data_IF_478181875932
#
_entry.id   IF_478181875932
#
_cell.length_a   1.000
_cell.length_b   1.000
_cell.length_c   1.000
_cell.angle_alpha   90.00
_cell.angle_beta   90.00
_cell.angle_gamma   90.00
#
_symmetry.space_group_name_H-M   'P 1'
#
loop_
_entity.id
_entity.type
_entity.pdbx_description
1 polymer ?
#
# COMPACT_ATOMS: atom_id res chain seq x y z
N UNK A 1 -7.31 10.40 0.02
CA UNK A 1 -6.22 10.51 -0.62
C UNK A 1 -5.87 9.06 -0.18
N UNK A 2 -4.93 8.41 -1.36
CA UNK A 2 -4.31 7.14 -1.24
C UNK A 2 -3.00 7.56 -1.54
N UNK A 3 -2.14 6.85 -0.76
CA UNK A 3 -1.05 6.71 -0.27
C UNK A 3 -0.39 5.75 -0.92
N UNK A 4 0.77 5.49 -2.07
CA UNK A 4 1.73 4.63 -2.42
C UNK A 4 3.24 4.74 -1.87
N UNK A 5 3.48 3.59 -0.88
CA UNK A 5 4.88 3.47 -0.74
C UNK A 5 5.80 1.77 -1.31
N UNK A 6 6.43 2.75 -2.51
CA UNK A 6 7.40 2.13 -3.17
C UNK A 6 8.74 2.71 -3.95
N UNK A 7 9.85 1.93 -3.17
CA UNK A 7 11.24 2.51 -3.21
C UNK A 7 11.59 2.41 -4.83
N UNK A 8 11.27 2.01 -5.57
CA UNK A 8 10.94 1.94 -7.07
C UNK A 8 10.83 3.55 -7.85
N UNK A 9 11.33 4.71 -7.95
CA UNK A 9 10.71 5.44 -7.95
C UNK A 9 9.97 5.91 -9.31
N UNK A 10 10.37 4.74 -10.30
CA UNK A 10 10.11 4.64 -11.69
C UNK A 10 8.12 4.02 -11.03
N UNK A 11 8.24 2.95 -10.78
CA UNK A 11 7.26 2.18 -10.62
C UNK A 11 6.06 3.02 -9.87
N UNK A 12 6.73 3.87 -8.46
CA UNK A 12 5.97 4.64 -7.86
C UNK A 12 5.37 5.85 -8.86
N UNK A 13 5.93 6.66 -9.41
CA UNK A 13 5.49 7.76 -10.52
C UNK A 13 3.93 6.98 -11.13
N UNK A 14 4.27 5.77 -11.99
CA UNK A 14 3.31 5.05 -12.71
C UNK A 14 2.27 5.03 -11.98
N UNK A 15 2.32 4.31 -10.60
CA UNK A 15 1.22 4.32 -9.76
C UNK A 15 -0.01 5.71 -9.34
N UNK A 16 1.16 6.71 -8.98
CA UNK A 16 0.71 7.92 -8.93
C UNK A 16 0.26 8.89 -9.57
N UNK A 17 0.24 8.34 -11.01
CA UNK A 17 -0.16 9.14 -12.16
C UNK A 17 -1.20 8.04 -12.54
N UNK A 18 -1.19 6.98 -12.47
CA UNK A 18 -2.55 6.29 -12.97
C UNK A 18 -3.71 6.60 -11.82
N UNK A 19 -3.60 6.87 -10.32
CA UNK A 19 -4.34 7.46 -9.33
C UNK A 19 -4.78 8.60 -9.75
N UNK A 20 -4.17 9.68 -9.95
CA UNK A 20 -4.26 11.07 -9.66
C UNK A 20 -4.92 11.19 -11.69
N UNK A 21 -4.92 10.60 -12.39
CA UNK A 21 -5.56 10.58 -13.27
C UNK A 21 -7.05 9.84 -13.69
N UNK A 22 -7.57 8.92 -12.50
CA UNK A 22 -8.79 8.80 -12.27
C UNK A 22 -9.16 9.09 -10.91
N UNK A 23 -9.04 10.68 -10.42
CA UNK A 23 -9.41 11.36 -9.78
C UNK A 23 -9.10 11.61 -8.37
N UNK A 24 -7.99 10.48 -8.14
CA UNK A 24 -7.84 10.20 -6.95
C UNK A 24 -6.45 11.62 -6.75
N UNK A 25 -6.87 12.08 -5.37
CA UNK A 25 -5.08 12.67 -4.70
C UNK A 25 -4.40 11.41 -4.31
N UNK A 26 -2.92 11.69 -4.04
CA UNK A 26 -2.28 10.89 -3.97
C UNK A 26 -0.86 11.22 -3.52
N UNK A 27 -0.10 10.75 -2.67
CA UNK A 27 1.51 10.86 -2.10
C UNK A 27 1.56 9.28 -2.02
N UNK A 28 3.18 9.90 -2.59
CA UNK A 28 4.55 8.34 -2.55
C UNK A 28 5.35 8.83 -1.47
N UNK A 29 5.63 7.39 -1.10
CA UNK A 29 7.10 7.57 -0.42
C UNK A 29 8.18 6.17 -0.63
N UNK A 30 8.97 6.65 -0.43
CA UNK A 30 10.42 6.15 -1.11
C UNK A 30 10.33 4.93 -0.14
N UNK A 31 10.28 5.04 1.11
CA UNK A 31 10.79 3.89 1.94
C UNK A 31 9.62 3.76 3.54
N UNK A 32 9.84 2.78 4.28
CA UNK A 32 9.01 2.96 5.45
C UNK A 32 9.07 3.80 6.35
N UNK A 33 10.08 4.13 6.80
CA UNK A 33 10.37 5.34 7.83
C UNK A 33 9.57 6.64 7.36
N UNK A 34 9.28 6.95 5.95
CA UNK A 34 8.92 8.25 5.80
C UNK A 34 7.20 8.00 5.80
N UNK A 35 6.88 7.06 5.29
CA UNK A 35 5.27 6.81 5.19
C UNK A 35 5.26 6.76 6.93
N UNK A 36 5.67 6.01 7.79
CA UNK A 36 5.55 5.64 9.04
C UNK A 36 5.65 7.63 10.04
N UNK A 37 6.20 8.43 9.73
CA UNK A 37 6.28 9.45 10.10
C UNK A 37 4.94 10.21 9.78
N UNK A 38 5.10 9.99 8.24
CA UNK A 38 3.56 11.08 7.92
C UNK A 38 2.35 10.45 8.62
N UNK A 39 2.15 9.29 8.98
CA UNK A 39 0.96 8.60 9.46
C UNK A 39 0.82 9.14 10.83
N UNK A 40 1.80 10.27 11.58
CA UNK A 40 1.60 11.07 12.53
C UNK A 40 1.35 12.26 12.72
N UNK A 41 0.58 12.64 11.30
CA UNK A 41 0.11 14.24 10.92
C UNK A 41 -0.80 14.07 9.79
N UNK A 42 -1.13 12.94 9.18
CA UNK A 42 -2.18 13.12 7.94
C UNK A 42 -2.88 11.35 8.03
N UNK A 43 -4.11 10.90 7.95
CA UNK A 43 -4.30 9.71 7.42
C UNK A 43 -5.38 9.42 6.25
N UNK A 44 -4.61 8.92 5.57
CA UNK A 44 -4.98 8.17 3.97
C UNK A 44 -6.05 7.57 4.00
N UNK A 45 -7.21 7.77 3.28
CA UNK A 45 -8.23 6.52 2.87
C UNK A 45 -7.72 5.50 2.84
N UNK A 46 -6.53 5.07 2.19
CA UNK A 46 -6.35 3.89 1.60
C UNK A 46 -4.44 3.54 1.57
N UNK A 47 -3.67 2.79 1.25
CA UNK A 47 -2.11 2.65 1.22
C UNK A 47 -1.96 1.42 0.34
N UNK A 48 -1.55 1.76 -0.69
CA UNK A 48 -0.80 0.24 -1.38
C UNK A 48 0.60 0.78 -1.01
N UNK A 49 0.93 -0.62 -0.31
CA UNK A 49 2.04 -1.19 0.74
C UNK A 49 2.78 -2.23 0.31
N UNK A 50 4.44 -1.77 -0.29
CA UNK A 50 4.83 -3.31 -1.17
C UNK A 50 5.66 -3.46 0.27
N UNK A 51 5.84 -5.14 -0.11
CA UNK A 51 6.21 -5.92 0.62
C UNK A 51 7.76 -5.67 1.05
N UNK A 52 8.30 -5.48 -0.41
CA UNK A 52 9.68 -5.91 -0.26
C UNK A 52 10.42 -4.21 -0.33
N UNK A 53 10.13 -3.45 0.94
CA UNK A 53 10.97 -2.35 1.26
C UNK A 53 12.67 -1.93 2.42
N UNK A 54 12.99 -1.08 1.77
CA UNK A 54 14.36 -0.98 2.38
C UNK A 54 13.92 -1.05 3.61
N UNK A 55 14.86 -1.29 4.68
CA UNK A 55 14.98 -1.03 6.57
C UNK A 55 13.76 -1.89 7.25
N UNK A 56 12.52 -1.11 7.04
CA UNK A 56 11.35 -1.86 7.72
C UNK A 56 10.08 -2.38 6.55
N UNK A 57 10.07 -3.56 6.21
CA UNK A 57 9.71 -4.03 5.39
C UNK A 57 8.20 -4.12 5.33
N UNK A 58 7.52 -4.00 4.87
CA UNK A 58 6.09 -3.93 4.61
C UNK A 58 5.19 -4.84 5.32
N UNK A 59 5.21 -6.05 5.66
CA UNK A 59 4.83 -6.98 6.47
C UNK A 59 4.93 -6.18 7.97
N UNK A 60 5.79 -6.01 8.35
CA UNK A 60 6.31 -5.01 9.46
C UNK A 60 5.25 -3.85 9.39
N UNK A 61 5.34 -3.06 8.63
CA UNK A 61 4.55 -1.36 8.68
C UNK A 61 2.79 -2.40 8.99
N UNK A 62 2.58 -2.92 8.23
CA UNK A 62 1.18 -3.46 8.44
C UNK A 62 0.56 -3.87 9.82
N UNK A 63 1.74 -5.08 10.68
CA UNK A 63 1.93 -5.46 12.17
C UNK A 63 1.29 -3.99 12.81
N UNK A 64 2.41 -3.48 12.57
CA UNK A 64 2.62 -1.88 13.07
C UNK A 64 1.02 -1.20 13.26
N UNK A 65 0.75 -1.18 12.11
CA UNK A 65 -0.43 -0.88 12.11
C UNK A 65 -1.91 -1.26 12.54
N UNK A 66 -2.10 -2.29 12.30
CA UNK A 66 -3.00 -3.15 12.87
C UNK A 66 -3.27 -3.25 13.91
N UNK A 67 -2.08 -3.11 14.90
CA UNK A 67 -1.80 -2.83 16.03
C UNK A 67 -2.07 -1.47 16.91
N UNK A 68 -2.05 -0.30 16.30
CA UNK A 68 -2.50 0.86 16.48
C UNK A 68 -3.96 1.34 16.73
N UNK A 69 -5.08 1.69 17.91
CA UNK A 69 -6.20 2.14 18.00
C UNK A 69 -6.81 3.14 16.56
N UNK A 70 -5.80 4.08 16.35
CA UNK A 70 -5.50 5.30 15.60
C UNK A 70 -5.96 4.52 13.82
N UNK A 71 -4.33 4.05 13.49
CA UNK A 71 -4.51 2.97 11.96
C UNK A 71 -5.16 1.93 11.80
N UNK A 72 -5.70 0.94 13.16
CA UNK A 72 -5.68 -0.52 12.37
C UNK A 72 -7.37 0.07 11.36
N UNK A 73 -7.95 1.01 11.14
CA UNK A 73 -8.77 1.11 10.51
C UNK A 73 -8.29 1.42 8.59
N UNK A 74 -7.72 1.84 8.36
CA UNK A 74 -7.01 2.53 7.38
C UNK A 74 -6.63 1.07 6.15
N UNK A 75 -7.93 1.29 5.32
CA UNK A 75 -7.29 -0.13 3.97
C UNK A 75 -6.00 -0.06 3.70
N UNK A 76 -5.65 -1.22 3.64
CA UNK A 76 -4.11 -1.50 3.16
C UNK A 76 -4.02 -2.89 1.83
N UNK A 77 -3.41 -1.76 0.78
CA UNK A 77 -3.39 -3.15 -0.42
C UNK A 77 -1.74 -3.30 -0.57
N UNK A 78 -1.70 -4.64 -0.25
CA UNK A 78 -0.49 -5.16 -0.62
C UNK A 78 0.33 -5.89 -1.49
N UNK A 79 1.16 -5.10 -2.16
CA UNK A 79 2.08 -5.44 -3.55
C UNK A 79 2.98 -6.26 -3.26
N UNK A 80 2.94 -7.78 -3.47
CA UNK A 80 3.96 -8.82 -3.00
C UNK A 80 5.21 -9.04 -4.83
N UNK A 81 5.97 -9.77 -4.44
CA UNK A 81 6.78 -10.19 -5.93
C UNK A 81 6.19 -11.18 -6.50
N UNK A 82 6.04 -11.89 -7.78
CA UNK A 82 5.84 -12.84 -8.17
C UNK A 82 6.45 -13.73 -7.19
N UNK A 83 5.57 -15.00 -7.41
CA UNK A 83 5.90 -16.27 -6.46
C UNK A 83 5.98 -16.14 -4.78
N UNK A 84 5.71 -15.12 -4.33
CA UNK A 84 5.79 -14.69 -3.24
C UNK A 84 5.33 -15.08 -2.41
N UNK A 85 4.55 -16.28 -2.39
CA UNK A 85 2.82 -16.74 -1.83
C UNK A 85 2.94 -17.18 -0.08
N UNK A 86 4.43 -17.00 0.51
CA UNK A 86 4.01 -16.81 1.87
C UNK A 86 3.64 -15.18 2.21
N UNK A 87 4.36 -14.41 1.35
CA UNK A 87 3.84 -12.90 1.74
C UNK A 87 2.68 -12.68 1.79
N UNK A 88 2.00 -12.77 0.42
CA UNK A 88 0.57 -12.86 0.79
C UNK A 88 -0.34 -13.39 1.24
N UNK A 89 0.26 -14.62 2.18
CA UNK A 89 -0.98 -15.29 3.11
C UNK A 89 -0.56 -14.60 4.15
N UNK A 90 0.62 -14.23 4.29
CA UNK A 90 1.11 -13.47 5.75
C UNK A 90 0.15 -12.42 6.09
N UNK A 91 0.58 -11.83 4.87
CA UNK A 91 -0.10 -10.55 4.53
C UNK A 91 -1.91 -10.09 4.93
N UNK A 92 -2.25 -11.46 4.39
CA UNK A 92 -3.90 -11.46 4.32
C UNK A 92 -4.77 -11.53 6.02
N UNK A 93 -3.18 -12.60 6.72
CA UNK A 93 -3.43 -13.17 7.97
C UNK A 93 -3.24 -11.75 9.26
N UNK A 94 -2.81 -11.02 8.78
CA UNK A 94 -2.32 -9.96 9.37
C UNK A 94 -3.48 -8.39 9.21
N UNK A 95 -4.11 -8.67 8.35
CA UNK A 95 -5.49 -7.84 7.99
C UNK A 95 -5.32 -7.01 7.05
N UNK A 96 -4.50 -7.05 5.84
CA UNK A 96 -4.71 -6.36 4.74
C UNK A 96 -6.04 -6.65 3.86
N UNK A 97 -6.11 -5.49 3.53
CA UNK A 97 -7.60 -5.48 2.84
C UNK A 97 -7.58 -6.33 1.02
N UNK A 98 -6.37 -6.47 0.62
CA UNK A 98 -6.33 -7.34 -0.78
C UNK A 98 -4.78 -7.64 -0.85
N UNK A 99 -4.36 -8.15 -1.86
CA UNK A 99 -3.07 -7.78 -2.34
C UNK A 99 -2.95 -7.93 -4.06
N UNK A 100 -1.50 -7.15 -3.99
CA UNK A 100 -1.50 -7.67 -5.82
C UNK A 100 -0.30 -7.80 -6.14
N UNK A 101 0.06 -9.22 -7.27
CA UNK A 101 1.64 -9.62 -7.81
C UNK A 101 1.97 -8.27 -8.56
N UNK A 102 3.40 -8.17 -7.90
CA UNK A 102 3.93 -7.84 -9.17
C UNK A 102 4.47 -8.25 -10.20
N UNK A 103 4.61 -8.00 -11.38
CA UNK A 103 4.36 -7.24 -12.26
C UNK A 103 2.64 -6.75 -12.03
N UNK A 104 2.04 -5.71 -12.11
CA UNK A 104 0.28 -5.30 -11.93
C UNK A 104 0.38 -4.43 -12.71
N UNK A 105 -0.92 -4.50 -13.13
CA UNK A 105 -1.43 -3.40 -14.36
C UNK A 105 -1.96 -2.18 -13.88
N UNK A 106 -1.77 -1.20 -14.54
CA UNK A 106 -2.16 -0.20 -13.42
C UNK A 106 -4.16 0.01 -13.42
N UNK A 107 -4.77 -0.93 -14.30
CA UNK A 107 -6.07 -0.86 -14.47
C UNK A 107 -6.63 -1.59 -13.28
N UNK A 108 -5.76 -2.84 -13.33
CA UNK A 108 -6.03 -4.01 -12.06
C UNK A 108 -5.91 -3.15 -10.65
N UNK A 109 -5.17 -2.13 -10.22
CA UNK A 109 -4.63 -1.43 -9.14
C UNK A 109 -5.90 -0.41 -8.83
N UNK A 110 -6.40 0.00 -10.20
CA UNK A 110 -7.28 0.98 -9.77
C UNK A 110 -8.69 0.32 -9.40
N UNK A 111 -8.72 -1.17 -10.22
CA UNK A 111 -9.90 -1.67 -10.12
C UNK A 111 -10.05 -2.07 -8.83
N UNK A 112 -8.96 -2.90 -7.93
CA UNK A 112 -8.64 -3.46 -6.82
C UNK A 112 -8.75 -2.11 -5.87
N UNK A 113 -8.27 -0.83 -6.09
CA UNK A 113 -8.74 0.36 -4.98
C UNK A 113 -10.37 0.69 -4.97
N UNK A 114 -10.41 0.74 -5.83
CA UNK A 114 -12.23 0.93 -5.89
C UNK A 114 -12.84 -0.04 -5.18
N UNK A 115 -12.95 -1.36 -5.38
CA UNK A 115 -13.11 -2.36 -4.60
C UNK A 115 -13.33 -2.12 -2.95
N UNK A 116 -11.59 -1.70 -2.66
CA UNK A 116 -12.16 -1.77 -1.16
C UNK A 116 -12.42 -0.35 -0.79
N UNK A 117 -12.26 0.73 -1.42
CA UNK A 117 -13.14 1.70 -0.95
C UNK A 117 -14.69 1.51 -0.75
N UNK A 118 -14.98 0.87 -1.30
CA UNK A 118 -16.64 0.41 -1.69
C UNK A 118 -17.05 -0.29 -0.57
N UNK A 119 -16.28 -1.08 0.23
CA UNK A 119 -16.28 -1.51 1.21
C UNK A 119 -17.17 -0.83 2.74
#
# INVERSE_FOLDING_TARGET
MIWCVEDDASIRDIELYALNSTGFETRGFEDGLAFWEALSTETPDLVILDVMLPGMDGVELLTKMKQSPDLCEIPVIMATAKGAEYDKIQSLDLGADDYMVKPFGMMEMISRVKAVLRR
#
